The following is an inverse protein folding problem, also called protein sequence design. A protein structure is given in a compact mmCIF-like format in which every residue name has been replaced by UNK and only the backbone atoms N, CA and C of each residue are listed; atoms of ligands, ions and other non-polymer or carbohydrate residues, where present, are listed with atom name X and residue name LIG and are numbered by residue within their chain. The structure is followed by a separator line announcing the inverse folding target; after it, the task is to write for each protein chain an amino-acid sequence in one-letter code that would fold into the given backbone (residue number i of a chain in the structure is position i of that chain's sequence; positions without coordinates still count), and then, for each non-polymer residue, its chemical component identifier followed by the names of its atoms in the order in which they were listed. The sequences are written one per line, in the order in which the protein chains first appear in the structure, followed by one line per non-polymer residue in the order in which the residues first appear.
data_IF_949143651283
#
_entry.id   IF_949143651283
#
_cell.length_a   1.000
_cell.length_b   1.000
_cell.length_c   1.000
_cell.angle_alpha   90.00
_cell.angle_beta   90.00
_cell.angle_gamma   90.00
#
_symmetry.space_group_name_H-M   'P 1'
#
loop_
_entity.id
_entity.type
_entity.pdbx_description
1 polymer ?
#
# COMPACT_ATOMS: atom_id res chain seq x y z
N UNK A 1 15.64 19.57 1.82
CA UNK A 1 16.10 19.45 0.32
C UNK A 1 15.03 20.01 -0.22
N UNK A 2 15.42 20.29 -1.64
CA UNK A 2 14.79 20.39 -2.82
C UNK A 2 14.95 20.04 -4.14
N UNK A 3 14.84 18.65 -4.35
CA UNK A 3 15.51 17.72 -5.31
C UNK A 3 15.26 16.74 -5.76
N UNK A 4 15.71 16.84 -7.04
CA UNK A 4 15.71 14.95 -7.54
C UNK A 4 15.90 13.99 -6.40
N UNK A 5 16.12 14.49 -5.16
CA UNK A 5 17.10 13.09 -4.23
C UNK A 5 15.57 13.38 -3.17
N UNK A 6 15.36 13.79 -3.23
CA UNK A 6 13.86 13.91 -2.48
C UNK A 6 12.76 12.77 -2.86
N UNK A 7 12.70 13.62 -4.46
CA UNK A 7 11.52 12.51 -5.51
C UNK A 7 11.81 10.82 -5.38
N UNK A 8 12.79 10.84 -5.92
CA UNK A 8 13.58 9.47 -5.89
C UNK A 8 13.20 8.67 -4.36
N UNK A 9 13.85 9.30 -3.25
CA UNK A 9 13.62 8.63 -1.92
C UNK A 9 12.11 8.03 -1.25
N UNK A 10 11.09 9.32 -2.12
CA UNK A 10 10.08 9.12 -2.22
C UNK A 10 9.66 7.77 -2.67
N UNK A 11 9.29 7.96 -4.09
CA UNK A 11 9.06 6.95 -5.06
C UNK A 11 9.83 5.40 -4.68
N UNK A 12 11.05 5.65 -4.01
CA UNK A 12 11.82 4.27 -4.04
C UNK A 12 10.98 3.99 -2.90
N UNK A 13 10.30 4.19 -1.43
CA UNK A 13 9.70 3.48 -0.61
C UNK A 13 7.90 3.13 -1.11
N UNK A 14 7.69 4.35 -1.37
CA UNK A 14 6.11 3.74 -2.41
C UNK A 14 6.34 1.96 -3.04
N UNK A 15 7.15 2.26 -3.94
CA UNK A 15 7.36 1.12 -4.85
C UNK A 15 7.58 -0.05 -4.06
N UNK A 16 7.99 0.07 -3.20
CA UNK A 16 9.09 -1.11 -1.94
C UNK A 16 7.32 -1.51 -1.45
N UNK A 17 6.69 -0.47 -0.86
CA UNK A 17 5.23 -0.76 -0.26
C UNK A 17 4.37 -1.09 -1.38
N UNK A 18 4.79 -0.61 -2.44
CA UNK A 18 3.53 -1.23 -3.31
C UNK A 18 3.39 -2.87 -4.04
N UNK A 19 5.01 -3.10 -3.78
CA UNK A 19 5.28 -4.11 -4.47
C UNK A 19 5.23 -5.34 -2.72
N UNK A 20 4.75 -5.07 -1.60
CA UNK A 20 4.48 -5.36 -0.49
C UNK A 20 3.01 -5.65 -0.10
N UNK A 21 1.96 -4.53 -0.98
CA UNK A 21 0.94 -4.57 -0.91
C UNK A 21 0.15 -5.66 -1.75
N UNK A 22 1.06 -5.57 -3.38
CA UNK A 22 -0.08 -6.60 -4.27
C UNK A 22 0.50 -8.07 -3.87
N UNK A 23 1.92 -8.31 -3.01
CA UNK A 23 2.18 -9.77 -3.12
C UNK A 23 0.94 -9.73 -2.29
N UNK A 24 0.39 -9.43 -1.39
CA UNK A 24 -0.29 -9.60 0.34
C UNK A 24 -1.58 -9.91 -0.53
N UNK A 25 -2.41 -8.78 -1.73
CA UNK A 25 -3.55 -8.74 -1.70
C UNK A 25 -3.77 -10.31 -3.27
N UNK A 26 -2.46 -10.24 -3.78
CA UNK A 26 -2.98 -11.70 -4.82
C UNK A 26 -2.38 -12.88 -4.12
N UNK A 27 -1.70 -13.29 -2.91
CA UNK A 27 -2.06 -14.33 -2.30
C UNK A 27 -3.47 -14.35 -1.32
N UNK A 28 -3.98 -13.31 -0.34
CA UNK A 28 -5.22 -13.14 -0.25
C UNK A 28 -6.30 -13.58 -1.31
N UNK A 29 -6.49 -13.04 -1.93
CA UNK A 29 -7.22 -13.35 -3.74
C UNK A 29 -7.07 -14.56 -3.72
N UNK A 30 -6.15 -15.32 -3.93
CA UNK A 30 -6.07 -16.88 -4.26
C UNK A 30 -6.73 -17.80 -3.07
N UNK A 31 -6.25 -17.10 -1.81
CA UNK A 31 -6.58 -18.30 -0.67
C UNK A 31 -7.93 -18.22 -0.13
N UNK A 32 -8.56 -16.84 -0.56
CA UNK A 32 -10.29 -16.59 -0.66
C UNK A 32 -10.82 -17.48 -1.64
N UNK A 33 -10.54 -17.24 -2.91
CA UNK A 33 -11.09 -18.07 -4.16
C UNK A 33 -11.12 -19.43 -3.71
N UNK A 34 -9.59 -20.10 -2.92
CA UNK A 34 -9.97 -21.58 -2.82
C UNK A 34 -11.01 -22.27 -1.70
N UNK A 35 -11.23 -21.33 -0.58
CA UNK A 35 -12.03 -21.48 0.57
C UNK A 35 -13.57 -21.17 0.04
N UNK A 36 -13.66 -19.92 -0.32
CA UNK A 36 -15.14 -20.13 -0.88
C UNK A 36 -15.36 -21.13 -1.80
N UNK A 37 -14.58 -22.61 -2.68
CA UNK A 37 -15.21 -22.81 -3.46
C UNK A 37 -15.36 -22.49 -4.80
N UNK A 38 -15.36 -21.10 -5.27
CA UNK A 38 -16.01 -20.29 -5.93
C UNK A 38 -14.92 -20.00 -7.05
N UNK A 39 -15.18 -20.33 -8.08
CA UNK A 39 -14.29 -19.99 -9.60
C UNK A 39 -15.12 -18.32 -9.63
N UNK A 40 -15.67 -17.75 -8.92
CA UNK A 40 -16.18 -16.06 -9.06
C UNK A 40 -15.30 -15.65 -9.59
N UNK A 41 -14.87 -14.77 -10.59
CA UNK A 41 -14.33 -13.51 -11.23
C UNK A 41 -14.18 -12.53 -9.94
N UNK A 42 -15.26 -12.13 -8.94
CA UNK A 42 -15.17 -11.01 -8.32
C UNK A 42 -13.91 -10.94 -7.43
N UNK A 43 -13.80 -11.96 -6.08
CA UNK A 43 -12.47 -11.66 -5.50
C UNK A 43 -11.39 -11.88 -6.29
N UNK A 44 -10.78 -12.91 -7.00
CA UNK A 44 -9.82 -13.33 -7.59
C UNK A 44 -9.49 -11.76 -8.86
N UNK A 45 -10.01 -10.95 -8.85
CA UNK A 45 -10.39 -9.65 -9.75
C UNK A 45 -10.04 -8.58 -8.68
N UNK A 46 -9.85 -8.78 -7.34
CA UNK A 46 -9.45 -7.65 -6.17
C UNK A 46 -8.28 -7.00 -6.53
N UNK A 47 -7.19 -7.68 -6.94
CA UNK A 47 -5.85 -7.15 -7.70
C UNK A 47 -5.87 -6.97 -8.68
N UNK A 48 -6.82 -6.93 -9.99
CA UNK A 48 -6.68 -6.31 -10.80
C UNK A 48 -7.72 -5.03 -10.61
N UNK A 49 -8.21 -5.36 -9.45
CA UNK A 49 -9.40 -3.84 -9.79
C UNK A 49 -8.28 -2.46 -8.91
N UNK A 50 -7.73 -3.06 -8.01
CA UNK A 50 -6.70 -1.85 -7.34
C UNK A 50 -5.87 -1.13 -8.36
N UNK A 51 -5.14 -2.16 -9.16
CA UNK A 51 -4.67 -1.62 -10.02
C UNK A 51 -5.12 -0.77 -11.09
N UNK A 52 -6.27 -0.93 -11.61
CA UNK A 52 -7.11 -0.41 -12.51
C UNK A 52 -6.87 -1.12 -14.12
N UNK A 53 -6.21 -2.49 -13.50
CA UNK A 53 -6.05 -3.48 -14.76
C UNK A 53 -6.63 -4.43 -15.39
N UNK A 54 -8.29 -4.54 -15.27
CA UNK A 54 -8.92 -5.99 -15.64
C UNK A 54 -9.31 -5.80 -16.96
N UNK A 55 -9.42 -4.53 -17.58
CA UNK A 55 -9.77 -4.63 -19.17
C UNK A 55 -8.20 -4.67 -19.67
N UNK A 56 -7.19 -4.50 -19.43
CA UNK A 56 -5.74 -4.82 -20.29
C UNK A 56 -5.60 -6.36 -19.77
N UNK A 57 -5.90 -6.64 -18.87
CA UNK A 57 -5.62 -8.49 -18.41
C UNK A 57 -6.80 -9.30 -19.25
N UNK A 58 -7.69 -8.71 -19.59
CA UNK A 58 -8.83 -9.25 -19.93
C UNK A 58 -8.31 -9.38 -21.76
N UNK A 59 -8.03 -8.44 -22.26
CA UNK A 59 -7.55 -8.41 -23.62
C UNK A 59 -6.40 -9.33 -23.87
N UNK A 60 -5.42 -9.62 -22.27
CA UNK A 60 -4.00 -10.70 -22.97
C UNK A 60 -4.38 -12.12 -22.64
N UNK A 61 -5.10 -12.21 -21.68
CA UNK A 61 -5.67 -13.28 -20.90
C UNK A 61 -6.72 -14.05 -20.94
N UNK A 62 -8.02 -13.31 -21.32
CA UNK A 62 -9.40 -13.68 -21.64
C UNK A 62 -9.85 -13.16 -20.16
N UNK A 63 -11.38 -13.45 -20.60
CA UNK A 63 -12.27 -13.06 -19.01
C UNK A 63 -11.76 -14.24 -17.45
N UNK A 64 -11.27 -15.21 -18.01
CA UNK A 64 -11.20 -16.34 -17.04
C UNK A 64 -9.97 -16.03 -16.55
N UNK A 65 -9.95 -15.58 -15.18
CA UNK A 65 -9.43 -15.05 -13.81
C UNK A 65 -8.61 -16.58 -13.20
N UNK A 66 -7.58 -16.92 -12.99
CA UNK A 66 -6.93 -17.50 -12.26
C UNK A 66 -5.63 -17.14 -11.77
N UNK A 67 -5.13 -18.00 -10.70
CA UNK A 67 -4.00 -17.31 -9.81
C UNK A 67 -3.17 -17.52 -10.67
N UNK A 68 -2.24 -18.19 -11.36
CA UNK A 68 -1.21 -18.42 -12.69
C UNK A 68 -1.39 -17.20 -13.28
N UNK A 69 -2.36 -17.00 -14.11
CA UNK A 69 -2.22 -15.80 -14.74
C UNK A 69 -2.34 -14.33 -14.57
N UNK A 70 -2.68 -14.60 -13.11
CA UNK A 70 -2.59 -13.06 -12.22
C UNK A 70 -1.60 -13.08 -11.43
N UNK A 71 -1.03 -14.08 -11.41
CA UNK A 71 0.92 -13.74 -10.96
C UNK A 71 1.35 -13.29 -11.96
N UNK A 72 1.10 -14.08 -13.28
CA UNK A 72 1.87 -13.59 -14.36
C UNK A 72 2.29 -12.88 -14.38
N UNK A 73 0.12 -11.72 -15.02
CA UNK A 73 0.75 -9.96 -15.29
C UNK A 73 0.33 -9.63 -14.30
N UNK A 74 0.33 -9.66 -13.14
CA UNK A 74 0.63 -8.54 -11.73
C UNK A 74 2.26 -8.93 -11.13
N UNK A 75 2.85 -10.15 -10.94
CA UNK A 75 3.88 -10.55 -10.34
C UNK A 75 5.01 -10.68 -10.99
N UNK A 76 5.14 -10.94 -12.26
CA UNK A 76 6.45 -11.61 -13.48
C UNK A 76 6.46 -10.45 -14.49
N UNK A 77 5.38 -10.11 -14.65
CA UNK A 77 5.52 -9.43 -16.13
C UNK A 77 6.21 -7.56 -15.92
N UNK A 78 5.92 -7.18 -17.12
CA UNK A 78 6.65 -5.77 -17.40
C UNK A 78 5.13 -5.08 -16.94
N UNK A 79 4.27 -5.44 -16.79
CA UNK A 79 2.90 -4.27 -16.17
C UNK A 79 4.04 -2.93 -15.70
N UNK A 80 3.08 -1.97 -15.18
CA UNK A 80 3.08 -1.07 -14.54
C UNK A 80 3.09 -1.08 -13.21
N UNK A 81 1.78 -1.65 -12.76
CA UNK A 81 1.68 -2.44 -11.73
C UNK A 81 2.27 -3.55 -11.13
N UNK A 82 2.87 -4.12 -11.77
CA UNK A 82 3.41 -5.27 -11.38
C UNK A 82 4.52 -5.24 -10.52
N UNK A 83 4.24 -6.22 -9.49
CA UNK A 83 5.43 -6.33 -8.72
C UNK A 83 6.97 -6.40 -9.13
N UNK A 84 7.19 -7.21 -10.27
CA UNK A 84 8.28 -6.93 -10.85
C UNK A 84 8.61 -5.56 -11.17
N UNK A 85 8.06 -4.43 -12.26
CA UNK A 85 7.91 -2.95 -12.18
C UNK A 85 8.32 -2.01 -11.15
N UNK A 86 7.24 -2.42 -9.78
CA UNK A 86 7.53 -1.84 -8.57
C UNK A 86 9.10 -2.14 -8.55
N UNK A 87 9.52 -3.38 -8.21
CA UNK A 87 10.87 -3.54 -8.01
C UNK A 87 11.81 -2.94 -8.76
N UNK A 88 11.96 -2.96 -10.04
CA UNK A 88 13.01 -2.25 -10.61
C UNK A 88 13.06 -0.35 -10.51
N UNK A 89 11.79 -0.11 -10.57
CA UNK A 89 11.59 1.43 -10.06
C UNK A 89 12.20 1.83 -8.97
N UNK A 90 11.98 0.81 -7.72
CA UNK A 90 12.58 0.86 -6.68
C UNK A 90 13.96 1.00 -6.90
N UNK A 91 15.02 0.01 -7.73
CA UNK A 91 15.89 -0.02 -7.56
C UNK A 91 16.58 1.39 -8.64
N UNK A 92 15.87 1.58 -9.41
CA UNK A 92 16.61 2.07 -9.74
C UNK A 92 16.39 4.26 -9.32
N UNK A 93 15.20 4.24 -8.65
CA UNK A 93 15.24 5.02 -7.58
C UNK A 93 16.29 5.33 -6.98
N UNK A 94 16.71 4.24 -5.98
CA UNK A 94 17.31 3.95 -5.05
C UNK A 94 18.84 4.25 -5.82
N UNK A 95 19.01 4.03 -6.99
CA UNK A 95 20.59 4.29 -7.95
C UNK A 95 20.76 5.58 -7.87
N UNK A 96 19.85 6.64 -8.66
CA UNK A 96 20.14 7.93 -8.46
C UNK A 96 20.25 8.58 -7.49
N UNK A 97 19.85 7.69 -6.65
CA UNK A 97 20.73 8.60 -4.74
C UNK A 97 21.30 7.83 -3.95
N UNK A 98 22.21 6.94 -4.64
CA UNK A 98 23.00 6.15 -4.34
C UNK A 98 23.85 6.65 -2.76
N UNK A 99 23.88 8.50 -2.72
CA UNK A 99 24.87 8.73 -1.88
C UNK A 99 23.84 9.03 -0.53
N UNK A 100 22.95 8.98 -0.75
CA UNK A 100 21.79 9.48 0.41
C UNK A 100 21.25 8.12 1.16
N UNK A 101 21.99 7.05 0.59
CA UNK A 101 21.47 5.51 1.36
C UNK A 101 22.87 5.05 2.14
N UNK A 102 22.60 4.16 2.75
CA UNK A 102 23.46 3.46 3.78
C UNK A 102 23.80 2.18 2.72
N UNK A 103 25.15 1.88 2.48
CA UNK A 103 25.69 0.50 2.04
C UNK A 103 24.21 -0.70 2.27
N UNK A 104 23.95 -1.33 2.93
CA UNK A 104 22.96 -1.83 3.53
C UNK A 104 21.72 -1.86 2.88
N UNK A 105 21.51 -0.68 3.06
CA UNK A 105 19.83 -0.32 2.44
C UNK A 105 20.41 -0.35 0.48
N UNK A 106 20.97 -0.23 0.04
CA UNK A 106 21.76 -0.19 -1.09
C UNK A 106 22.01 -1.68 -1.62
N UNK A 107 22.48 -2.16 -0.91
CA UNK A 107 22.89 -3.56 -1.13
C UNK A 107 21.17 -4.40 -0.88
N UNK A 108 20.73 -4.26 -0.04
CA UNK A 108 19.35 -5.20 0.47
C UNK A 108 18.40 -5.09 -0.82
N UNK A 109 18.87 -3.45 -1.45
CA UNK A 109 17.86 -3.02 -2.88
C UNK A 109 17.93 -4.47 -3.80
N UNK A 110 19.59 -4.12 -3.97
CA UNK A 110 19.84 -5.02 -5.17
C UNK A 110 20.11 -6.60 -5.24
N UNK A 111 19.86 -6.87 -3.66
CA UNK A 111 19.41 -8.41 -3.91
C UNK A 111 18.03 -8.81 -3.79
N UNK A 112 17.34 -7.64 -3.77
CA UNK A 112 15.97 -7.75 -3.78
C UNK A 112 16.08 -7.94 -5.17
N UNK A 113 16.06 -7.12 -6.00
CA UNK A 113 16.32 -7.09 -7.37
C UNK A 113 16.39 -7.93 -8.22
N UNK A 114 17.79 -8.74 -7.81
CA UNK A 114 18.38 -10.11 -8.88
C UNK A 114 17.39 -11.03 -8.31
N UNK A 115 17.16 -11.39 -7.40
CA UNK A 115 16.38 -12.60 -6.72
C UNK A 115 14.93 -12.35 -7.24
N UNK A 116 14.22 -11.23 -8.00
CA UNK A 116 13.04 -10.59 -8.42
C UNK A 116 13.00 -10.92 -10.33
N UNK A 117 14.70 -11.00 -10.63
CA UNK A 117 14.77 -10.96 -12.49
C UNK A 117 14.92 -12.80 -12.07
N UNK A 118 15.68 -13.96 -11.21
CA UNK A 118 15.21 -15.08 -11.43
C UNK A 118 14.08 -15.58 -11.13
N UNK A 119 13.21 -14.81 -10.29
CA UNK A 119 11.93 -15.43 -10.40
C UNK A 119 11.23 -15.12 -11.87
N UNK A 120 11.35 -14.20 -12.17
CA UNK A 120 10.48 -13.78 -13.27
C UNK A 120 11.36 -14.22 -14.47
N UNK A 121 12.21 -14.93 -14.85
CA UNK A 121 12.73 -15.91 -15.30
C UNK A 121 12.43 -17.50 -15.32
N UNK A 122 12.36 -17.69 -14.36
CA UNK A 122 11.64 -19.02 -13.57
C UNK A 122 10.75 -18.64 -12.55
N UNK A 123 9.57 -18.59 -12.69
CA UNK A 123 8.41 -18.29 -11.86
C UNK A 123 8.44 -19.86 -10.71
N UNK A 124 8.40 -19.85 -9.83
CA UNK A 124 8.59 -20.73 -8.61
C UNK A 124 7.05 -21.26 -8.64
N UNK A 125 7.22 -22.46 -9.00
CA UNK A 125 5.95 -23.26 -8.09
C UNK A 125 5.07 -22.94 -7.18
N UNK A 126 5.85 -22.73 -6.26
CA UNK A 126 4.84 -22.20 -4.86
C UNK A 126 4.74 -20.39 -4.79
N UNK A 127 3.78 -19.75 -5.62
CA UNK A 127 3.31 -18.57 -5.83
C UNK A 127 3.35 -17.78 -4.14
N UNK A 128 2.47 -18.41 -3.59
CA UNK A 128 2.64 -18.05 -2.45
C UNK A 128 3.86 -17.56 -1.48
N UNK A 129 4.79 -18.92 -1.35
CA UNK A 129 6.00 -18.31 -0.90
C UNK A 129 6.98 -17.23 -1.62
N UNK A 130 6.51 -16.94 -3.10
CA UNK A 130 7.17 -15.94 -3.71
C UNK A 130 6.73 -14.78 -3.11
N UNK A 131 5.15 -14.36 -2.86
CA UNK A 131 4.58 -13.38 -2.02
C UNK A 131 5.34 -13.85 -0.67
N UNK A 132 5.53 -13.94 0.10
CA UNK A 132 6.00 -14.37 1.51
C UNK A 132 7.34 -13.61 1.27
N UNK A 133 8.36 -14.08 0.21
CA UNK A 133 9.47 -13.59 0.06
C UNK A 133 9.48 -12.18 -0.29
N UNK A 134 8.94 -11.78 -1.31
CA UNK A 134 8.43 -9.85 -1.47
C UNK A 134 8.53 -9.10 0.05
N UNK A 135 7.14 -10.04 0.85
CA UNK A 135 6.83 -9.25 2.03
C UNK A 135 8.06 -8.99 2.40
N UNK A 136 9.06 -10.44 3.10
CA UNK A 136 10.61 -10.43 3.81
C UNK A 136 11.22 -9.36 3.27
N UNK A 137 11.17 -9.14 1.93
CA UNK A 137 12.13 -8.04 1.18
C UNK A 137 12.05 -6.83 1.58
N UNK A 138 10.39 -6.60 1.82
CA UNK A 138 10.48 -5.11 2.37
C UNK A 138 10.62 -4.71 3.72
N UNK A 139 10.21 -5.69 4.42
CA UNK A 139 10.20 -5.68 5.90
C UNK A 139 11.38 -5.20 6.50
N UNK A 140 12.77 -6.35 5.49
CA UNK A 140 14.18 -6.34 5.91
C UNK A 140 14.52 -4.94 5.49
N UNK A 141 14.05 -4.28 4.14
CA UNK A 141 14.39 -2.87 3.75
C UNK A 141 14.12 -1.79 5.23
N UNK A 142 12.74 -2.84 5.86
CA UNK A 142 12.19 -0.68 6.44
C UNK A 142 13.41 -1.47 7.64
N UNK A 143 13.84 -2.63 8.33
CA UNK A 143 14.57 -2.42 9.24
C UNK A 143 15.74 -1.92 9.22
N UNK A 144 16.39 -2.07 7.99
CA UNK A 144 17.89 -1.88 8.02
C UNK A 144 17.60 0.11 7.89
N UNK A 145 16.57 0.29 6.95
CA UNK A 145 16.66 1.93 7.09
C UNK A 145 16.38 2.67 8.51
N UNK A 146 15.43 2.16 9.29
CA UNK A 146 15.17 2.46 10.56
C UNK A 146 16.53 2.61 11.32
N UNK A 147 17.12 0.89 11.24
CA UNK A 147 18.52 1.06 12.09
C UNK A 147 19.73 1.60 11.75
N UNK A 148 19.79 2.00 10.32
CA UNK A 148 21.43 2.57 10.18
C UNK A 148 21.55 3.77 9.18
N UNK A 149 20.13 4.87 9.00
CA UNK A 149 20.57 5.55 8.41
C UNK A 149 20.17 6.86 9.18
N UNK A 150 20.85 7.82 8.75
CA UNK A 150 20.90 9.25 9.76
C UNK A 150 19.37 9.75 9.58
N UNK A 151 19.08 10.29 10.79
CA UNK A 151 17.21 10.80 10.53
C UNK A 151 17.40 12.14 9.87
N UNK A 152 17.52 12.52 9.22
CA UNK A 152 17.79 13.67 8.56
C UNK A 152 16.44 14.07 7.17
N UNK A 153 16.38 14.55 6.44
CA UNK A 153 15.06 14.78 5.46
C UNK A 153 15.67 13.58 4.56
N UNK A 154 16.63 12.57 4.24
CA UNK A 154 16.57 11.57 3.43
C UNK A 154 15.48 10.17 4.05
N UNK A 155 15.63 9.99 5.44
CA UNK A 155 14.58 9.40 6.19
C UNK A 155 13.68 9.84 6.36
N UNK A 156 12.89 11.02 6.32
CA UNK A 156 11.62 11.74 5.91
C UNK A 156 11.12 10.99 5.08
N UNK A 157 11.72 11.45 3.41
CA UNK A 157 10.92 11.69 2.68
C UNK A 157 10.94 9.67 2.12
N UNK A 158 11.73 8.85 2.43
CA UNK A 158 11.18 7.61 2.83
C UNK A 158 10.34 7.19 3.70
N UNK A 159 10.05 7.70 4.74
CA UNK A 159 9.04 7.28 5.53
C UNK A 159 7.67 7.83 4.97
N UNK A 160 7.92 8.86 4.52
CA UNK A 160 6.73 10.04 4.00
C UNK A 160 5.82 8.96 3.07
N UNK A 161 6.75 8.30 1.80
CA UNK A 161 6.59 8.00 0.80
C UNK A 161 5.49 6.54 1.34
N UNK A 162 6.93 5.68 2.57
CA UNK A 162 5.63 4.45 2.99
C UNK A 162 4.41 5.05 3.40
N UNK A 163 3.93 5.37 4.35
CA UNK A 163 3.36 6.32 4.97
C UNK A 163 1.62 6.42 4.16
N UNK A 164 2.23 7.61 3.04
CA UNK A 164 1.17 7.39 1.74
C UNK A 164 0.73 6.56 0.91
N UNK A 165 2.05 5.36 0.57
CA UNK A 165 0.99 4.45 -0.11
C UNK A 165 0.24 3.65 0.92
N UNK A 166 1.15 3.37 1.91
CA UNK A 166 -0.08 2.38 2.84
C UNK A 166 -1.87 3.13 3.10
N UNK A 167 -1.36 4.12 3.34
CA UNK A 167 -2.69 4.92 3.43
C UNK A 167 -3.99 4.91 1.75
N UNK A 168 -3.62 5.18 0.55
CA UNK A 168 -4.01 5.02 -0.11
C UNK A 168 -4.14 3.67 -0.53
N UNK A 169 -3.66 2.90 -0.16
CA UNK A 169 -3.92 1.25 -0.24
C UNK A 169 -4.89 0.87 0.53
N UNK A 170 -4.98 1.16 1.49
CA UNK A 170 -6.09 1.11 2.67
C UNK A 170 -7.53 1.54 2.59
N UNK A 171 -7.32 2.49 1.91
CA UNK A 171 -8.60 3.47 1.17
C UNK A 171 -8.87 2.89 0.13
N UNK A 172 -8.60 2.15 -0.63
CA UNK A 172 -8.39 1.44 -1.98
C UNK A 172 -9.04 0.11 -1.67
N UNK A 173 -8.50 -0.42 -0.64
CA UNK A 173 -8.73 -2.01 0.00
C UNK A 173 -10.65 -1.88 0.70
N UNK A 174 -10.38 -0.74 1.19
CA UNK A 174 -11.95 -0.49 1.87
C UNK A 174 -12.96 -0.02 0.64
N UNK A 175 -12.49 0.90 -0.03
CA UNK A 175 -13.37 1.20 -0.72
C UNK A 175 -13.90 -0.23 -1.89
N UNK A 176 -12.86 -0.27 -2.52
CA UNK A 176 -13.68 -1.83 -3.37
C UNK A 176 -14.40 -2.87 -2.55
N UNK A 177 -14.14 -2.86 -1.27
CA UNK A 177 -14.56 -3.41 -0.24
C UNK A 177 -16.41 -3.58 -0.09
N UNK A 178 -16.26 -2.00 -0.01
CA UNK A 178 -17.83 -1.44 -0.04
C UNK A 178 -18.64 -1.15 -1.00
N UNK A 179 -18.25 -1.69 -2.34
CA UNK A 179 -18.97 -1.56 -3.68
C UNK A 179 -19.98 -2.76 -3.52
N UNK A 180 -19.65 -3.34 -3.11
CA UNK A 180 -20.37 -4.90 -2.87
C UNK A 180 -21.09 -4.88 -1.59
N UNK A 181 -22.19 -4.52 -1.16
CA UNK A 181 -22.60 -5.11 0.17
C UNK A 181 -23.47 -6.20 0.07
N UNK A 182 -23.17 -7.32 0.13
CA UNK A 182 -24.11 -8.61 0.28
C UNK A 182 -23.73 -9.06 1.78
N UNK A 183 -24.81 -9.41 2.77
CA UNK A 183 -25.34 -9.45 3.91
C UNK A 183 -24.89 -11.36 3.42
N UNK A 184 -23.84 -11.77 4.34
CA UNK A 184 -24.12 -13.58 4.44
C UNK A 184 -22.56 -13.90 5.35
N UNK A 185 -22.38 -15.02 5.27
CA UNK A 185 -20.86 -16.21 5.24
C UNK A 185 -20.09 -15.55 4.60
N UNK A 186 -20.37 -15.50 3.08
CA UNK A 186 -19.27 -15.05 1.67
C UNK A 186 -19.11 -13.70 2.50
N UNK A 187 -19.45 -12.25 3.18
CA UNK A 187 -19.40 -11.45 4.07
C UNK A 187 -18.32 -11.61 4.46
N UNK A 188 -18.59 -12.10 5.57
CA UNK A 188 -17.45 -12.78 6.84
C UNK A 188 -15.99 -13.34 6.17
N UNK A 189 -15.77 -13.98 5.35
CA UNK A 189 -14.44 -14.37 4.87
C UNK A 189 -14.03 -13.22 4.11
N UNK A 190 -14.81 -12.40 3.50
CA UNK A 190 -14.52 -11.47 2.89
C UNK A 190 -13.22 -10.22 3.44
N UNK A 191 -14.26 -10.10 4.53
CA UNK A 191 -14.02 -8.91 6.02
C UNK A 191 -12.57 -9.52 6.31
N UNK A 192 -12.49 -10.95 6.82
CA UNK A 192 -11.11 -11.44 6.94
C UNK A 192 -9.99 -10.76 5.78
N UNK A 193 -10.43 -11.39 4.54
CA UNK A 193 -9.40 -11.20 3.94
C UNK A 193 -9.10 -9.82 3.44
N UNK A 194 -10.14 -8.74 3.68
CA UNK A 194 -9.53 -7.46 4.03
C UNK A 194 -8.51 -7.28 5.19
N UNK A 195 -9.59 -7.62 6.23
CA UNK A 195 -7.68 -7.38 7.28
C UNK A 195 -6.68 -8.30 7.06
N UNK A 196 -6.68 -9.30 6.22
CA UNK A 196 -5.33 -9.94 5.60
C UNK A 196 -4.49 -9.25 5.30
N UNK A 197 -5.11 -8.37 4.26
CA UNK A 197 -4.39 -7.98 3.25
C UNK A 197 -3.76 -6.61 3.74
N UNK A 198 -4.12 -6.07 4.74
CA UNK A 198 -3.90 -5.06 5.72
C UNK A 198 -3.16 -6.05 7.00
N UNK A 199 -2.45 -6.98 7.14
CA UNK A 199 -2.29 -7.11 7.99
C UNK A 199 -2.90 -6.76 9.55
N UNK A 200 -3.74 -6.67 9.44
CA UNK A 200 -4.62 -6.13 10.88
C UNK A 200 -5.36 -7.11 11.45
N UNK A 201 -5.55 -8.57 10.69
CA UNK A 201 -6.62 -9.49 11.76
C UNK A 201 -6.23 -9.75 12.87
N UNK A 202 -4.84 -9.65 13.41
CA UNK A 202 -4.45 -10.48 14.36
C UNK A 202 -5.23 -9.05 15.52
N UNK A 203 -4.82 -7.91 15.31
CA UNK A 203 -5.27 -6.51 15.81
C UNK A 203 -6.85 -6.67 15.84
N UNK A 204 -7.77 -6.54 14.96
CA UNK A 204 -8.73 -7.16 14.57
C UNK A 204 -9.38 -7.96 16.20
N UNK A 205 -8.95 -9.18 16.16
CA UNK A 205 -9.13 -10.51 17.28
C UNK A 205 -8.61 -9.60 18.75
N UNK A 206 -7.53 -9.29 18.88
CA UNK A 206 -7.26 -8.78 19.91
C UNK A 206 -7.94 -7.29 20.53
N UNK A 207 -8.46 -6.67 20.20
CA UNK A 207 -9.42 -5.71 19.97
C UNK A 207 -11.04 -5.79 20.06
N UNK A 208 -11.36 -6.51 19.45
CA UNK A 208 -12.91 -6.92 19.87
C UNK A 208 -13.20 -7.91 19.88
N UNK A 209 -13.24 -8.69 20.33
CA UNK A 209 -12.60 -10.78 20.87
C UNK A 209 -13.75 -10.94 20.36
N UNK A 210 -14.09 -10.54 19.19
CA UNK A 210 -16.15 -11.17 18.67
C UNK A 210 -15.67 -11.51 17.14
N UNK A 211 -16.92 -11.73 16.27
CA UNK A 211 -17.00 -12.26 14.92
C UNK A 211 -17.15 -10.85 14.31
N UNK A 212 -15.77 -10.92 13.25
CA UNK A 212 -15.42 -9.57 12.53
C UNK A 212 -16.97 -9.74 11.66
N UNK A 213 -16.94 -7.92 11.83
CA UNK A 213 -18.47 -7.47 11.40
C UNK A 213 -17.64 -5.80 10.11
N UNK A 214 -18.68 -5.39 9.50
CA UNK A 214 -18.06 -4.25 8.90
C UNK A 214 -17.94 -3.16 9.62
N UNK A 215 -18.81 -2.66 9.96
CA UNK A 215 -19.05 -1.48 10.82
C UNK A 215 -17.42 -1.40 11.81
N UNK A 216 -17.12 -2.69 12.83
CA UNK A 216 -16.05 -2.60 13.41
C UNK A 216 -14.64 -2.45 12.73
N UNK A 217 -14.86 -3.05 11.39
CA UNK A 217 -13.56 -3.54 10.35
C UNK A 217 -12.92 -1.82 9.86
N UNK A 218 -14.28 -1.30 9.81
CA UNK A 218 -14.41 0.42 9.33
C UNK A 218 -13.56 0.79 9.83
N UNK A 219 -14.19 1.22 11.02
CA UNK A 219 -13.63 1.70 12.49
C UNK A 219 -12.12 1.52 12.84
N UNK A 220 -11.80 -0.05 12.57
CA UNK A 220 -10.39 -0.48 13.17
C UNK A 220 -9.66 0.38 11.68
N UNK A 221 -9.97 0.15 10.55
CA UNK A 221 -8.75 0.74 9.56
C UNK A 221 -9.36 2.01 9.11
N UNK A 222 -9.90 3.08 9.56
CA UNK A 222 -9.79 4.15 9.49
C UNK A 222 -9.64 5.12 10.62
N UNK A 223 -9.92 4.78 11.54
CA UNK A 223 -9.93 5.91 13.23
C UNK A 223 -9.06 4.93 14.04
N UNK A 224 -8.51 4.05 13.98
CA UNK A 224 -7.60 3.25 15.22
C UNK A 224 -6.46 3.43 14.72
N UNK A 225 -5.58 4.36 15.61
CA UNK A 225 -4.37 5.24 15.68
C UNK A 225 -3.83 3.86 15.66
N UNK A 226 -3.85 2.76 16.40
CA UNK A 226 -2.64 1.80 17.23
C UNK A 226 -2.62 0.96 16.17
N UNK A 227 -2.99 0.79 14.71
CA UNK A 227 -2.87 -0.13 13.65
C UNK A 227 -2.02 0.30 12.64
N UNK A 228 -1.09 -0.14 12.28
CA UNK A 228 0.22 0.62 12.07
C UNK A 228 -0.15 0.81 9.96
N UNK A 229 -1.29 0.54 9.51
CA UNK A 229 -2.01 0.06 8.21
C UNK A 229 -3.11 0.71 8.34
N UNK A 230 -3.41 1.31 9.47
CA UNK A 230 -5.35 2.58 9.16
C UNK A 230 -4.56 3.61 8.64
N UNK A 231 -6.14 4.54 7.91
CA UNK A 231 -5.49 5.69 7.87
C UNK A 231 -5.01 6.87 9.11
N UNK A 232 -5.75 6.82 9.78
CA UNK A 232 -5.29 7.52 10.88
C UNK A 232 -3.83 7.38 12.18
N UNK A 233 -3.57 5.84 11.49
CA UNK A 233 -2.02 5.84 12.14
C UNK A 233 -0.68 6.23 10.88
N UNK A 234 -1.61 6.37 9.80
CA UNK A 234 -0.59 6.75 8.52
C UNK A 234 -0.93 8.06 8.20
N UNK A 235 -1.94 8.76 8.80
CA UNK A 235 -2.17 10.34 8.48
C UNK A 235 -0.95 11.41 9.49
N UNK A 236 -1.46 10.40 11.31
CA UNK A 236 -0.41 10.54 12.11
C UNK A 236 0.82 10.81 11.92
N UNK A 237 1.36 9.80 11.18
CA UNK A 237 2.87 10.12 10.58
C UNK A 237 3.30 10.69 9.84
N UNK A 238 1.91 10.70 8.73
CA UNK A 238 2.55 12.20 8.21
C UNK A 238 2.13 13.51 8.06
N UNK A 239 1.69 13.42 9.36
CA UNK A 239 1.77 15.02 9.77
C UNK A 239 2.68 15.45 10.33
N UNK A 240 3.03 14.27 11.23
CA UNK A 240 4.24 14.48 12.12
C UNK A 240 5.52 14.68 11.52
N UNK A 241 5.96 13.54 9.91
CA UNK A 241 6.88 13.75 9.03
C UNK A 241 7.10 14.75 8.66
N UNK A 242 5.82 15.19 7.94
CA UNK A 242 5.47 16.73 6.81
C UNK A 242 5.82 18.27 7.88
N UNK A 243 5.34 17.95 9.00
CA UNK A 243 6.17 19.23 9.93
C UNK A 243 7.40 19.78 10.60
N UNK A 244 8.11 18.55 9.97
CA UNK A 244 9.53 18.19 10.32
C UNK A 244 10.51 18.54 9.25
N UNK A 245 10.41 18.61 7.87
CA UNK A 245 10.47 19.30 6.99
C UNK A 245 10.97 20.66 7.15
N UNK A 246 12.27 20.88 7.01
CA UNK A 246 12.61 22.09 7.17
C UNK A 246 12.23 23.34 6.20
N UNK A 247 11.96 24.69 6.40
CA UNK A 247 12.04 25.70 5.51
C UNK A 247 11.04 26.16 5.05
N UNK A 248 10.60 27.38 4.71
CA UNK A 248 9.10 28.06 4.27
C UNK A 248 8.54 27.64 3.17
N UNK A 249 8.41 26.33 2.61
CA UNK A 249 7.81 25.72 1.71
C UNK A 249 6.97 24.88 1.77
N UNK A 250 5.95 24.44 1.18
CA UNK A 250 5.08 23.52 1.70
C UNK A 250 3.91 23.55 3.07
N UNK A 251 3.22 25.11 3.09
CA UNK A 251 2.76 25.65 3.97
C UNK A 251 1.37 24.64 3.55
N UNK A 252 0.46 24.39 2.32
CA UNK A 252 -0.24 24.06 2.39
C UNK A 252 -0.60 22.48 2.35
N UNK A 253 0.96 21.79 2.24
CA UNK A 253 1.26 20.51 2.23
C UNK A 253 0.84 20.23 3.40
N UNK A 254 1.55 20.79 4.65
CA UNK A 254 1.61 21.05 5.93
C UNK A 254 0.29 21.00 6.22
N UNK A 255 -0.44 21.99 5.92
CA UNK A 255 -2.14 22.62 6.37
C UNK A 255 -3.26 21.09 6.23
N UNK A 256 -2.93 21.01 4.70
CA UNK A 256 -4.23 19.75 4.46
C UNK A 256 -3.24 18.47 5.15
N UNK A 257 -2.40 17.96 5.33
CA UNK A 257 -1.68 16.80 6.16
C UNK A 257 -2.27 16.94 7.83
N UNK A 258 -2.15 17.83 8.11
CA UNK A 258 -2.74 17.94 9.80
C UNK A 258 -4.35 18.09 9.43
N UNK A 259 -5.17 18.67 8.65
CA UNK A 259 -6.53 18.62 8.56
C UNK A 259 -7.29 17.39 8.45
N UNK A 260 -6.28 16.25 7.77
CA UNK A 260 -6.23 15.24 7.83
C UNK A 260 -6.63 14.38 8.77
N UNK A 261 -4.92 14.53 9.19
CA UNK A 261 -5.07 14.37 10.75
C UNK A 261 -5.83 13.81 11.56
N UNK A 262 -6.44 15.55 12.04
CA UNK A 262 -7.44 15.89 12.68
C UNK A 262 -8.86 15.06 12.58
N UNK A 263 -9.17 15.18 11.63
CA UNK A 263 -10.63 14.59 10.96
C UNK A 263 -10.44 13.09 11.33
N UNK A 264 -9.48 12.33 11.10
CA UNK A 264 -8.83 11.07 11.76
C UNK A 264 -9.22 10.69 13.20
N UNK A 265 -8.63 11.59 13.58
CA UNK A 265 -8.36 11.33 15.53
C UNK A 265 -9.57 12.02 15.92
N UNK A 266 -10.47 12.66 15.54
CA UNK A 266 -11.72 13.14 16.05
C UNK A 266 -13.06 12.69 15.53
N UNK A 267 -13.22 12.52 14.39
CA UNK A 267 -14.16 11.33 14.01
C UNK A 267 -14.18 10.69 14.50
N UNK A 268 -16.03 10.41 13.93
CA UNK A 268 -16.67 9.08 14.23
C UNK A 268 -17.12 8.46 13.37
N UNK A 269 -17.12 7.07 13.63
CA UNK A 269 -17.63 5.94 12.42
C UNK A 269 -18.92 6.17 12.13
N UNK A 270 -19.93 6.49 13.17
CA UNK A 270 -21.48 6.74 12.78
C UNK A 270 -21.62 7.95 11.72
N UNK A 271 -20.81 8.73 12.00
CA UNK A 271 -21.35 9.99 11.09
C UNK A 271 -20.34 9.60 9.28
N UNK A 272 -19.15 9.07 9.74
CA UNK A 272 -18.44 8.83 8.55
C UNK A 272 -19.82 7.60 7.44
N UNK A 273 -20.16 6.49 8.14
CA UNK A 273 -21.10 5.42 7.63
C UNK A 273 -22.55 6.48 7.59
N UNK A 274 -22.92 7.00 8.31
CA UNK A 274 -24.18 8.22 7.66
C UNK A 274 -23.84 8.91 6.28
N UNK A 275 -22.15 9.41 6.25
CA UNK A 275 -22.54 10.33 5.40
C UNK A 275 -22.31 9.07 3.82
N UNK A 276 -21.98 8.05 3.79
CA UNK A 276 -22.03 6.94 3.06
C UNK A 276 -19.93 6.67 2.86
N UNK A 277 -19.76 5.26 3.29
CA UNK A 277 -18.48 4.82 2.76
C UNK A 277 -18.21 5.21 1.43
N UNK A 278 -18.57 4.65 0.74
CA UNK A 278 -18.10 5.43 -0.69
C UNK A 278 -17.80 6.59 -0.89
N UNK A 279 -18.42 7.65 -0.97
CA UNK A 279 -18.67 8.70 -0.69
C UNK A 279 -17.15 9.50 -0.09
N UNK A 280 -17.10 8.68 1.48
CA UNK A 280 -16.15 9.49 2.17
C UNK A 280 -14.99 8.94 1.89
N UNK A 281 -14.60 7.58 0.69
CA UNK A 281 -13.26 7.16 0.60
C UNK A 281 -12.67 7.74 -0.49
N UNK A 282 -14.16 7.98 -1.45
CA UNK A 282 -13.63 8.65 -2.53
C UNK A 282 -13.23 9.95 -2.21
N UNK A 283 -13.92 11.04 -1.37
CA UNK A 283 -12.98 11.90 -0.77
C UNK A 283 -11.80 12.11 -0.41
N UNK A 284 -11.72 11.25 0.51
CA UNK A 284 -10.44 10.69 1.05
C UNK A 284 -9.15 10.49 0.05
N UNK A 285 -9.41 9.72 -0.89
CA UNK A 285 -8.15 8.82 -1.74
C UNK A 285 -8.00 10.50 -2.96
N UNK A 286 -8.89 11.52 -2.76
CA UNK A 286 -8.76 12.64 -3.56
C UNK A 286 -8.01 13.88 -3.00
N UNK A 287 -7.83 13.97 -1.35
CA UNK A 287 -7.54 14.71 -0.29
C UNK A 287 -5.67 14.32 -0.19
N UNK A 288 -5.55 12.84 -0.30
CA UNK A 288 -4.52 12.19 -0.63
C UNK A 288 -3.91 12.56 -1.72
N UNK A 289 -4.78 12.10 -3.08
CA UNK A 289 -3.69 12.71 -3.93
C UNK A 289 -3.58 14.51 -4.31
N UNK A 290 -4.23 15.04 -3.60
CA UNK A 290 -4.29 16.45 -3.62
C UNK A 290 -2.61 17.02 -2.63
N UNK A 291 -2.28 15.94 -1.42
CA UNK A 291 -1.45 16.52 -0.67
C UNK A 291 0.11 15.80 -1.53
N UNK A 292 -0.13 14.57 -2.09
CA UNK A 292 1.00 14.26 -2.87
C UNK A 292 0.98 15.24 -4.26
N UNK A 293 0.56 15.85 -4.72
CA UNK A 293 0.91 16.64 -5.17
C UNK A 293 1.52 18.07 -4.93
N UNK A 294 0.68 18.30 -3.95
CA UNK A 294 1.59 19.77 -3.10
C UNK A 294 2.93 18.95 -2.02
N UNK A 295 2.78 18.04 -1.94
CA UNK A 295 4.61 17.32 -1.41
C UNK A 295 5.73 17.51 -2.39
N UNK A 296 5.14 17.51 -3.78
CA UNK A 296 5.31 17.48 -5.04
C UNK A 296 6.29 18.44 -5.66
N UNK A 297 5.04 19.15 -5.19
CA UNK A 297 5.70 20.74 -5.99
C UNK A 297 6.23 21.64 -5.07
N UNK A 298 6.28 21.18 -3.72
CA UNK A 298 6.79 21.97 -2.34
C UNK A 298 8.27 21.55 -1.96
N UNK A 299 8.44 20.34 -2.71
CA UNK A 299 9.75 19.74 -1.84
C UNK A 299 10.92 18.69 -2.82
N UNK A 300 9.90 18.55 -4.30
CA UNK A 300 10.42 17.36 -5.01
C UNK A 300 10.80 18.13 -6.63
N UNK A 301 10.27 18.82 -6.43
CA UNK A 301 10.17 19.55 -8.04
C UNK A 301 12.12 20.25 -8.24
N UNK A 302 12.81 20.15 -8.71
CA UNK A 302 14.13 20.62 -9.18
C UNK A 302 13.69 22.46 -10.19
N UNK A 303 14.04 23.50 -9.41
CA UNK A 303 13.90 24.19 -9.89
C UNK A 303 15.01 24.55 -11.04
#
# INVERSE_FOLDING_TARGET
MLSRTAANLYWMSRYLERAENLARVLDVSQSLALLKRSTHSDDMSAPLRLTDSEAEFAARHGEEINARTLWAFLGFSGHPASIHSCLLQARDNADAVRGALTGEMWENIHATWLGMQEAAQQPPADLARFGDWVRERSHLFRGITYGTIHRDDAYRFIRLGTFVERADNTARLLKLRYRHHRAGMADHYALVALLESVSAHDAYQSIYHDTVSAPKVAELLILNPDVPRSLAACFGEISQIVAQIAGPRGRNAKKLAAEMAAALMYGDIQDILAQGMQNYLHHFLGQTAELDALLHTAYMEAL
#
